data_IF_548097794953
#
_entry.id   IF_548097794953
#
_cell.length_a   1.000
_cell.length_b   1.000
_cell.length_c   1.000
_cell.angle_alpha   90.00
_cell.angle_beta   90.00
_cell.angle_gamma   90.00
#
_symmetry.space_group_name_H-M   'P 1'
#
loop_
_entity.id
_entity.type
_entity.pdbx_description
1 polymer ?
#
# COMPACT_ATOMS: atom_id res chain seq x y z
N UNK A 1 -1.58 1.26 17.47
CA UNK A 1 -0.99 2.37 16.50
C UNK A 1 -1.87 2.75 15.47
N UNK A 2 -1.99 2.03 14.31
CA UNK A 2 -2.77 2.47 12.82
C UNK A 2 -4.14 2.97 12.93
N UNK A 3 -5.01 2.39 13.84
CA UNK A 3 -6.51 2.67 14.73
C UNK A 3 -6.34 3.97 15.05
N UNK A 4 -5.32 4.00 15.86
CA UNK A 4 -5.01 5.47 16.60
C UNK A 4 -4.64 6.74 15.77
N UNK A 5 -3.73 6.61 15.13
CA UNK A 5 -3.31 7.31 14.39
C UNK A 5 -4.40 7.81 12.92
N UNK A 6 -4.80 6.70 12.42
CA UNK A 6 -5.99 6.67 11.42
C UNK A 6 -7.10 7.81 11.81
N UNK A 7 -7.86 7.54 13.23
CA UNK A 7 -8.61 8.49 13.91
C UNK A 7 -8.46 9.92 14.53
N UNK A 8 -7.04 10.18 14.59
CA UNK A 8 -6.94 11.27 14.92
C UNK A 8 -6.10 12.14 13.93
N UNK A 9 -6.13 11.63 12.75
CA UNK A 9 -5.90 12.76 11.62
C UNK A 9 -6.98 12.34 10.41
N UNK A 10 -7.87 10.87 10.13
CA UNK A 10 -8.69 10.99 9.13
C UNK A 10 -10.07 10.93 9.48
N UNK A 11 -10.94 12.15 9.57
CA UNK A 11 -12.10 13.04 10.05
C UNK A 11 -13.00 12.86 8.86
N UNK A 12 -12.94 13.36 8.03
CA UNK A 12 -13.74 13.23 6.78
C UNK A 12 -14.88 12.13 6.33
N UNK A 13 -15.80 12.28 6.07
CA UNK A 13 -16.95 11.62 5.76
C UNK A 13 -17.00 10.41 5.25
N UNK A 14 -17.28 9.30 6.21
CA UNK A 14 -16.95 8.17 5.33
C UNK A 14 -15.78 7.30 5.46
N UNK A 15 -14.89 8.09 6.71
CA UNK A 15 -13.67 7.37 7.09
C UNK A 15 -13.88 6.50 7.93
N UNK A 16 -15.05 6.52 9.11
CA UNK A 16 -15.71 5.09 10.06
C UNK A 16 -15.95 4.06 10.05
N UNK A 17 -16.50 4.23 7.92
CA UNK A 17 -16.71 3.00 7.80
C UNK A 17 -15.87 2.26 6.47
N UNK A 18 -14.64 3.51 6.38
CA UNK A 18 -13.54 2.97 5.66
C UNK A 18 -12.93 2.15 6.97
N UNK A 19 -12.51 2.65 8.19
CA UNK A 19 -12.06 1.84 9.39
C UNK A 19 -12.61 0.74 9.58
N UNK A 20 -14.08 0.62 9.53
CA UNK A 20 -14.70 -0.77 9.85
C UNK A 20 -14.88 -1.83 8.94
N UNK A 21 -14.49 -1.51 7.51
CA UNK A 21 -14.41 -2.33 6.84
C UNK A 21 -12.84 -2.95 6.78
N UNK A 22 -11.79 -2.06 7.12
CA UNK A 22 -10.28 -2.52 7.38
C UNK A 22 -10.04 -3.45 8.47
N UNK A 23 -10.88 -2.95 9.39
CA UNK A 23 -11.17 -3.92 10.60
C UNK A 23 -12.04 -5.40 10.85
N UNK A 24 -12.82 -5.33 10.30
CA UNK A 24 -14.04 -6.27 9.95
C UNK A 24 -14.27 -7.12 9.21
N UNK A 25 -13.91 -6.53 7.68
CA UNK A 25 -14.36 -6.89 6.83
C UNK A 25 -13.57 -6.70 5.67
N UNK A 26 -11.98 -6.94 6.16
CA UNK A 26 -11.09 -7.07 5.06
C UNK A 26 -9.50 -8.24 5.61
N UNK A 27 -8.86 -8.34 5.08
CA UNK A 27 -7.36 -8.97 5.79
C UNK A 27 -6.36 -8.08 5.75
N UNK A 28 -6.67 -7.36 6.09
CA UNK A 28 -5.31 -5.46 5.98
C UNK A 28 -4.90 -5.92 7.12
N UNK A 29 -5.19 -6.01 8.21
CA UNK A 29 -4.45 -6.82 9.48
C UNK A 29 -3.82 -7.74 9.51
N UNK A 30 -4.21 -8.67 8.60
CA UNK A 30 -3.50 -9.84 8.64
C UNK A 30 -2.76 -10.03 7.54
N UNK A 31 -3.26 -9.83 6.32
CA UNK A 31 -2.09 -9.36 4.98
C UNK A 31 -1.03 -9.46 5.19
N UNK A 32 -0.44 -9.86 4.16
CA UNK A 32 1.21 -9.17 4.21
C UNK A 32 1.40 -8.54 3.33
N UNK A 33 2.48 -8.03 3.24
CA UNK A 33 2.75 -6.40 2.56
C UNK A 33 3.01 -6.70 1.12
N UNK A 34 4.16 -8.74 0.98
CA UNK A 34 4.36 -8.93 0.18
C UNK A 34 4.42 -10.56 -0.19
N UNK A 35 4.15 -11.14 -1.35
CA UNK A 35 4.25 -12.24 -1.52
C UNK A 35 5.80 -13.13 -0.82
N UNK A 36 6.82 -12.53 -1.42
CA UNK A 36 8.45 -12.85 -1.23
C UNK A 36 9.00 -11.63 -1.03
N UNK A 37 8.79 -10.68 -0.72
CA UNK A 37 9.91 -9.34 -0.44
C UNK A 37 9.60 -8.98 1.05
N UNK A 38 9.72 -7.41 1.21
CA UNK A 38 9.46 -6.89 2.77
C UNK A 38 8.38 -7.39 3.25
N UNK A 39 8.39 -7.48 4.52
CA UNK A 39 7.47 -7.73 5.20
C UNK A 39 6.39 -9.05 4.89
N UNK A 40 6.91 -10.20 4.38
CA UNK A 40 6.28 -11.29 3.61
C UNK A 40 5.84 -12.29 4.78
N UNK A 41 4.60 -11.50 5.62
CA UNK A 41 4.54 -11.90 7.03
C UNK A 41 3.18 -11.19 7.12
N UNK A 42 2.35 -12.33 8.54
CA UNK A 42 1.48 -11.70 8.80
C UNK A 42 1.24 -10.41 9.12
N UNK A 43 0.16 -9.56 9.04
CA UNK A 43 0.02 -8.26 9.41
C UNK A 43 1.04 -7.17 8.96
N UNK A 44 2.24 -7.94 7.68
CA UNK A 44 2.87 -6.81 6.86
C UNK A 44 2.37 -6.20 6.17
N UNK A 45 1.08 -6.12 5.95
CA UNK A 45 0.54 -5.14 5.53
C UNK A 45 0.46 -3.39 5.96
N UNK A 46 -0.35 -3.91 7.16
CA UNK A 46 -0.36 -3.24 8.34
C UNK A 46 0.63 -2.33 8.26
N UNK A 47 1.66 -3.11 8.74
CA UNK A 47 3.09 -2.47 9.26
C UNK A 47 3.51 -1.88 8.46
N UNK A 48 3.75 -1.83 7.10
CA UNK A 48 4.13 -1.52 5.43
C UNK A 48 3.32 0.07 5.65
N UNK A 49 2.34 0.10 5.81
CA UNK A 49 1.44 1.54 5.93
C UNK A 49 1.93 1.97 7.02
N UNK A 50 1.90 1.72 7.75
CA UNK A 50 2.73 2.67 9.67
C UNK A 50 4.29 3.07 8.72
N UNK A 51 4.86 2.88 8.39
CA UNK A 51 6.47 2.81 8.15
C UNK A 51 6.53 3.58 7.11
N UNK A 52 5.35 3.78 5.83
CA UNK A 52 5.08 5.00 5.15
C UNK A 52 5.11 6.01 5.69
N UNK A 53 3.92 5.58 6.75
CA UNK A 53 3.24 6.87 7.40
C UNK A 53 4.53 8.14 8.31
N UNK A 54 4.94 6.93 8.74
CA UNK A 54 6.50 7.97 9.44
C UNK A 54 7.36 7.99 8.87
N UNK A 55 7.92 7.38 8.02
CA UNK A 55 8.92 7.98 6.80
C UNK A 55 8.28 9.02 6.18
N UNK A 56 7.32 9.31 6.00
CA UNK A 56 6.52 10.39 5.13
C UNK A 56 6.66 11.50 5.60
N UNK A 57 6.38 11.16 6.91
CA UNK A 57 6.00 12.73 8.38
C UNK A 57 7.24 13.30 8.58
N UNK A 58 8.02 12.30 9.08
CA UNK A 58 9.84 12.50 9.30
C UNK A 58 10.74 13.43 7.66
N UNK A 59 9.90 12.63 6.37
CA UNK A 59 10.76 13.07 5.24
C UNK A 59 10.10 15.18 5.13
N UNK A 60 8.81 15.35 5.39
CA UNK A 60 7.93 16.39 5.32
C UNK A 60 8.56 17.82 6.73
N UNK A 61 9.11 16.69 7.74
CA UNK A 61 9.48 17.90 8.99
C UNK A 61 11.11 18.32 8.41
N UNK A 62 11.85 17.56 7.78
CA UNK A 62 13.13 18.11 7.39
C UNK A 62 13.46 19.58 6.84
N UNK A 63 14.33 20.35 7.74
CA UNK A 63 14.58 21.54 7.12
C UNK A 63 14.96 21.77 5.73
N UNK A 64 16.11 20.37 5.24
CA UNK A 64 16.21 20.86 3.98
C UNK A 64 15.64 20.38 2.59
N UNK A 65 14.43 19.71 3.13
CA UNK A 65 13.06 19.76 2.62
C UNK A 65 11.89 20.92 1.90
N UNK A 66 11.99 21.35 3.16
CA UNK A 66 10.93 22.93 3.38
C UNK A 66 11.80 23.84 2.49
N UNK A 67 12.82 23.74 2.96
CA UNK A 67 13.82 24.83 1.93
C UNK A 67 13.80 24.70 0.73
N UNK A 68 13.82 23.28 -0.22
CA UNK A 68 13.98 23.18 -1.13
C UNK A 68 12.99 23.08 -2.28
N UNK A 69 12.00 22.55 -1.27
CA UNK A 69 10.48 22.21 -2.05
C UNK A 69 9.47 22.61 -1.29
N UNK A 70 9.29 23.62 0.03
CA UNK A 70 7.71 23.97 0.60
C UNK A 70 6.53 23.31 0.57
N UNK A 71 7.10 22.25 0.98
CA UNK A 71 5.76 20.82 0.87
C UNK A 71 5.11 21.10 2.16
N UNK A 72 3.66 21.64 1.43
CA UNK A 72 2.83 21.69 2.82
C UNK A 72 1.96 20.93 2.38
N UNK A 73 1.38 20.19 3.56
CA UNK A 73 0.33 19.07 3.11
C UNK A 73 0.00 19.21 4.60
N UNK A 74 -1.52 19.05 4.75
CA UNK A 74 -2.63 18.54 5.63
C UNK A 74 -2.22 17.21 6.69
N UNK A 75 -2.14 16.73 7.98
CA UNK A 75 -2.07 15.94 8.67
C UNK A 75 -2.76 14.78 7.87
N UNK A 76 -3.83 15.29 7.68
CA UNK A 76 -4.91 14.41 7.30
C UNK A 76 -4.49 13.55 5.55
N UNK A 77 -4.05 14.17 4.84
CA UNK A 77 -3.58 14.36 3.56
C UNK A 77 -2.42 13.34 3.52
N UNK A 78 -1.56 13.21 4.56
CA UNK A 78 -0.46 12.81 4.67
C UNK A 78 -0.67 11.34 5.39
N UNK A 79 -1.90 11.00 6.24
CA UNK A 79 -2.26 10.27 6.94
C UNK A 79 -2.75 9.37 5.50
N UNK A 80 -3.97 9.91 4.81
CA UNK A 80 -4.74 9.28 3.85
C UNK A 80 -3.44 8.84 2.71
N UNK A 81 -2.46 9.22 2.40
CA UNK A 81 -1.80 9.10 1.44
C UNK A 81 -1.17 7.76 2.06
N UNK A 82 -0.25 8.15 2.83
CA UNK A 82 0.83 7.20 3.41
C UNK A 82 -0.02 5.59 3.89
N UNK A 83 -1.70 5.95 4.74
CA UNK A 83 -1.85 4.53 5.51
C UNK A 83 -2.34 3.87 4.58
N UNK A 84 -3.00 4.60 3.27
CA UNK A 84 -3.85 3.72 2.55
C UNK A 84 -3.57 3.15 1.27
N UNK A 85 -2.31 4.03 0.95
CA UNK A 85 -1.82 4.20 -0.57
C UNK A 85 -2.04 2.24 -1.48
N UNK A 86 -1.94 1.11 -0.36
CA UNK A 86 -1.44 0.17 -0.69
C UNK A 86 -3.03 -1.29 -0.60
N UNK A 87 -3.95 -0.48 -0.03
CA UNK A 87 -5.36 -1.22 -0.44
C UNK A 87 -5.75 -2.17 -1.02
N UNK A 88 -5.05 -2.37 -2.38
CA UNK A 88 -5.06 -3.21 -3.32
C UNK A 88 -4.79 -4.18 -2.91
N UNK A 89 -3.67 -4.20 -2.15
CA UNK A 89 -3.07 -5.91 -1.53
C UNK A 89 -4.42 -6.42 -0.26
N UNK A 90 -5.43 -5.74 -0.16
CA UNK A 90 -6.50 -6.44 0.62
C UNK A 90 -6.93 -7.39 -0.46
N UNK A 91 -6.82 -9.05 0.29
CA UNK A 91 -7.99 -10.21 -0.73
C UNK A 91 -6.78 -10.66 -1.61
N UNK A 92 -5.79 -10.18 -1.81
CA UNK A 92 -4.51 -10.54 -2.75
C UNK A 92 -3.88 -12.06 -2.71
N UNK A 93 -3.90 -11.95 -1.57
CA UNK A 93 -2.72 -13.52 -1.07
C UNK A 93 -3.17 -14.63 -0.03
N UNK A 94 -2.77 -15.32 -0.83
CA UNK A 94 -3.39 -16.95 -0.38
C UNK A 94 -1.94 -17.53 0.65
N UNK A 95 -1.97 -17.81 1.75
CA UNK A 95 -1.27 -18.14 2.71
C UNK A 95 -0.86 -20.16 2.27
N UNK A 96 -0.10 -20.38 2.48
CA UNK A 96 0.76 -21.37 2.01
C UNK A 96 2.10 -22.20 2.71
N UNK A 97 2.71 -22.81 1.85
CA UNK A 97 3.93 -23.54 2.88
C UNK A 97 5.11 -23.52 1.29
N UNK A 98 6.18 -23.06 1.58
CA UNK A 98 7.28 -23.66 0.93
C UNK A 98 8.75 -24.64 1.53
N UNK A 99 8.83 -25.44 0.91
CA UNK A 99 10.14 -26.35 1.61
C UNK A 99 11.28 -25.41 1.14
N UNK A 100 12.14 -25.32 2.22
CA UNK A 100 13.41 -24.68 1.99
C UNK A 100 14.46 -25.07 2.40
N UNK A 101 15.34 -25.62 2.64
CA UNK A 101 16.65 -25.91 2.76
C UNK A 101 17.34 -25.39 3.99
N UNK A 102 17.58 -26.23 4.84
CA UNK A 102 18.17 -25.46 6.10
C UNK A 102 19.79 -25.86 6.12
N UNK A 103 20.33 -24.03 5.69
CA UNK A 103 21.64 -24.38 5.54
C UNK A 103 22.87 -25.09 6.29
N UNK A 104 22.16 -24.53 8.36
CA UNK A 104 22.88 -24.78 9.04
C UNK A 104 22.72 -26.91 8.70
N UNK A 105 21.59 -26.76 9.17
CA UNK A 105 20.86 -28.74 9.40
C UNK A 105 21.28 -29.55 7.59
N UNK A 106 21.15 -28.74 6.62
CA UNK A 106 20.91 -29.68 5.44
C UNK A 106 19.49 -30.12 5.33
N UNK A 107 18.83 -30.20 5.53
CA UNK A 107 17.79 -30.55 6.40
C UNK A 107 16.26 -29.55 5.33
N UNK A 108 15.36 -30.47 4.72
CA UNK A 108 13.84 -29.80 4.06
C UNK A 108 13.17 -29.28 5.61
N UNK A 109 12.95 -28.11 5.57
CA UNK A 109 12.01 -27.39 6.37
C UNK A 109 10.59 -26.62 5.38
N UNK A 110 9.75 -26.65 5.87
CA UNK A 110 8.07 -26.13 5.62
C UNK A 110 8.58 -24.88 6.30
N UNK A 111 8.82 -23.54 5.43
CA UNK A 111 8.19 -22.27 5.79
C UNK A 111 7.29 -21.81 5.49
N UNK A 112 6.21 -20.94 6.25
CA UNK A 112 5.08 -20.14 5.59
C UNK A 112 5.75 -19.40 4.88
N UNK A 113 4.48 -19.55 3.46
CA UNK A 113 4.85 -18.49 2.37
C UNK A 113 3.31 -18.15 1.93
N UNK A 114 3.70 -16.97 1.00
CA UNK A 114 2.42 -16.79 0.06
C UNK A 114 2.51 -16.33 -1.19
N UNK A 115 1.32 -16.65 -1.63
CA UNK A 115 1.14 -16.68 -2.83
C UNK A 115 0.52 -15.54 -3.89
N UNK A 116 -0.04 -15.08 -4.66
CA UNK A 116 -0.72 -13.87 -5.69
C UNK A 116 -1.92 -14.85 -6.01
N UNK A 117 -2.85 -14.33 -5.54
CA UNK A 117 -3.94 -14.45 -6.14
C UNK A 117 -5.20 -13.68 -5.99
N UNK A 118 -5.25 -12.35 -6.59
CA UNK A 118 -5.78 -11.00 -6.92
C UNK A 118 -7.15 -11.72 -7.62
N UNK A 119 -8.12 -11.95 -7.28
CA UNK A 119 -9.37 -12.22 -8.09
C UNK A 119 -10.10 -10.57 -8.90
N UNK A 120 -9.43 -9.29 -8.13
CA UNK A 120 -9.96 -8.33 -8.86
C UNK A 120 -8.77 -7.64 -9.90
N UNK A 121 -8.17 -7.77 -11.15
CA UNK A 121 -7.00 -7.39 -11.33
C UNK A 121 -7.33 -5.79 -12.05
N UNK A 122 -7.54 -4.73 -10.76
CA UNK A 122 -8.00 -3.35 -11.35
C UNK A 122 -6.69 -2.53 -11.69
N UNK A 123 -5.18 -2.79 -11.98
CA UNK A 123 -4.29 -2.19 -11.31
C UNK A 123 -3.64 -1.88 -10.22
N UNK A 124 -2.98 -1.06 -9.32
CA UNK A 124 -1.95 -1.73 -8.07
C UNK A 124 -3.00 -0.21 -7.84
N UNK A 125 -2.31 0.93 -8.39
CA UNK A 125 -2.62 2.15 -7.39
C UNK A 125 -4.37 2.49 -7.77
N UNK A 126 -4.93 2.20 -8.87
CA UNK A 126 -5.89 2.25 -9.19
C UNK A 126 -6.65 1.49 -8.26
N UNK A 127 -7.13 0.29 -7.86
CA UNK A 127 -7.62 -0.65 -7.14
C UNK A 127 -7.30 0.21 -5.61
N UNK A 128 -6.54 0.47 -5.16
CA UNK A 128 -6.06 1.54 -3.82
C UNK A 128 -7.50 2.94 -3.94
N UNK A 129 -7.19 3.45 -4.75
CA UNK A 129 -8.10 4.49 -5.09
C UNK A 129 -9.77 3.97 -5.03
N UNK A 130 -9.77 2.97 -5.93
CA UNK A 130 -11.49 2.78 -6.14
C UNK A 130 -12.05 2.44 -4.34
N UNK A 131 -11.17 1.45 -3.51
CA UNK A 131 -11.79 0.97 -2.59
C UNK A 131 -11.39 1.78 -1.41
N UNK A 132 -10.38 3.02 -1.70
CA UNK A 132 -10.88 3.87 -0.76
C UNK A 132 -11.96 4.88 -1.16
N UNK A 133 -12.44 5.30 -2.39
CA UNK A 133 -13.72 5.61 -2.92
C UNK A 133 -14.93 5.29 -2.99
N UNK A 134 -15.15 4.08 -2.46
CA UNK A 134 -16.47 3.25 -2.14
C UNK A 134 -16.72 4.17 -0.74
N UNK A 135 -16.00 4.71 0.38
CA UNK A 135 -16.04 4.95 1.68
C UNK A 135 -15.99 6.43 1.53
N UNK A 136 -14.90 6.63 1.04
CA UNK A 136 -14.59 8.23 1.41
C UNK A 136 -13.94 8.80 0.68
N UNK A 137 -14.44 10.44 0.04
CA UNK A 137 -13.46 10.74 -1.23
C UNK A 137 -12.44 11.56 -0.80
N UNK A 138 -11.34 11.32 -2.10
CA UNK A 138 -10.04 12.02 -2.25
C UNK A 138 -10.16 12.95 -2.86
N UNK A 139 -9.08 13.87 -2.17
CA UNK A 139 -8.53 14.91 -3.04
C UNK A 139 -8.32 14.93 -4.30
N UNK A 140 -7.79 15.22 -5.34
CA UNK A 140 -7.24 15.30 -6.47
C UNK A 140 -5.90 15.47 -6.13
N UNK A 141 -4.83 15.92 -5.22
CA UNK A 141 -3.57 15.01 -5.29
C UNK A 141 -3.54 13.76 -4.09
N UNK A 142 -4.31 13.28 -3.62
CA UNK A 142 -4.34 11.84 -2.83
C UNK A 142 -4.72 10.58 -3.92
N UNK A 143 -5.66 11.56 -4.49
CA UNK A 143 -5.99 10.05 -5.42
C UNK A 143 -4.61 9.66 -6.87
N UNK A 144 -3.95 10.77 -6.98
CA UNK A 144 -2.52 11.15 -7.78
C UNK A 144 -1.62 10.25 -6.88
N UNK A 145 -1.86 10.52 -6.06
CA UNK A 145 -0.04 9.99 -5.38
C UNK A 145 -0.20 8.66 -4.57
N UNK A 146 -1.69 8.51 -4.47
CA UNK A 146 -1.96 6.68 -4.10
C UNK A 146 -1.61 6.25 -5.79
N UNK A 147 -2.68 6.92 -6.62
CA UNK A 147 -2.56 6.06 -8.24
C UNK A 147 -1.13 5.95 -8.58
N UNK A 148 -0.07 6.33 -8.07
CA UNK A 148 1.13 6.83 -8.63
C UNK A 148 2.37 6.11 -8.13
N UNK A 149 1.51 5.95 -6.76
CA UNK A 149 2.84 5.68 -5.81
C UNK A 149 3.95 4.56 -6.22
N UNK A 150 3.91 3.57 -6.92
CA UNK A 150 4.74 2.69 -7.52
C UNK A 150 4.98 3.52 -8.55
N UNK A 151 5.57 4.14 -9.38
CA UNK A 151 6.10 4.85 -9.86
C UNK A 151 6.20 4.71 -11.50
N UNK A 152 7.69 4.18 -12.04
CA UNK A 152 7.91 3.40 -13.36
C UNK A 152 7.44 1.84 -13.06
N UNK A 153 7.61 1.43 -11.86
CA UNK A 153 6.87 0.03 -11.62
C UNK A 153 5.33 -0.62 -11.95
N UNK A 154 4.99 0.55 -12.23
CA UNK A 154 3.69 1.10 -12.82
C UNK A 154 3.67 0.23 -14.01
N UNK A 155 3.14 -1.14 -14.50
CA UNK A 155 2.68 -2.00 -15.47
C UNK A 155 2.07 -1.12 -16.58
N UNK A 156 0.85 0.22 -16.04
CA UNK A 156 0.23 0.92 -17.08
C UNK A 156 1.33 2.40 -17.75
N UNK A 157 2.08 2.33 -16.97
CA UNK A 157 2.99 3.20 -17.56
C UNK A 157 4.24 2.78 -18.47
N UNK A 158 4.25 1.62 -18.86
CA UNK A 158 5.21 0.80 -19.80
C UNK A 158 4.30 0.60 -20.77
N UNK A 159 3.39 0.34 -20.91
CA UNK A 159 2.27 0.82 -22.25
C UNK A 159 2.59 2.53 -22.66
N UNK A 160 2.86 3.23 -22.24
CA UNK A 160 2.21 4.56 -22.15
C UNK A 160 3.60 4.97 -23.03
N UNK A 161 4.97 4.51 -22.58
CA UNK A 161 6.37 4.80 -22.54
C UNK A 161 6.78 3.88 -23.91
N UNK A 162 6.19 3.28 -24.28
CA UNK A 162 6.59 2.45 -25.32
C UNK A 162 6.16 2.80 -26.89
N UNK A 163 7.39 3.66 -27.23
CA UNK A 163 7.04 4.14 -29.09
C UNK A 163 6.69 3.15 -29.42
N UNK A 164 5.28 4.06 -30.11
CA UNK A 164 4.73 3.39 -31.35
C UNK A 164 5.25 2.99 -32.26
N UNK A 165 6.06 1.48 -32.44
CA UNK A 165 7.05 1.42 -34.30
C UNK A 165 5.64 1.83 -35.04
N UNK A 166 5.75 2.37 -35.79
CA UNK A 166 5.68 2.68 -36.93
C UNK A 166 5.76 1.48 -38.13
N UNK A 167 4.65 0.61 -38.14
CA UNK A 167 5.24 0.01 -39.24
C UNK A 167 4.95 0.20 -40.44
N UNK A 168 6.57 0.83 -41.03
CA UNK A 168 6.36 1.21 -42.55
C UNK A 168 6.23 0.09 -43.41
#
# INVERSE_FOLDING_TARGET
EFIEIFKAHITRDGADKLLDFLENKSDFFTAPASARYHLSCEGGLCKHSLNVYHCLVDYLQRERVQELYGLEYSEETVAVVALLHDLCKIGCYKKGFRNVKNDATGQWEKVPSYSVEDLFPYGHGEKSVFLIERFMKLKVEEAVAIRWHMGGFDLSLIHISEPTRRRG
#
